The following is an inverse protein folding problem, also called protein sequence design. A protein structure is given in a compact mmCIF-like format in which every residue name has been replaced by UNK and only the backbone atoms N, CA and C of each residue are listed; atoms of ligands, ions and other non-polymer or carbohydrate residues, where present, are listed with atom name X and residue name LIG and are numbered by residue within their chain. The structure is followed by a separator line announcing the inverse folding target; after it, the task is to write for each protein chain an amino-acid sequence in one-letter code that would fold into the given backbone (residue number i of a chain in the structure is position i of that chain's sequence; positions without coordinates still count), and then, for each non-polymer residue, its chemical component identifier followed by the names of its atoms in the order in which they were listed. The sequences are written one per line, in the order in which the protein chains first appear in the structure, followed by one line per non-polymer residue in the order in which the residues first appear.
data_IF_194300268476
#
_entry.id   IF_194300268476
#
_cell.length_a   1.000
_cell.length_b   1.000
_cell.length_c   1.000
_cell.angle_alpha   90.00
_cell.angle_beta   90.00
_cell.angle_gamma   90.00
#
_symmetry.space_group_name_H-M   'P 1'
#
loop_
_entity.id
_entity.type
_entity.pdbx_description
1 polymer ?
#
# COMPACT_ATOMS: atom_id res chain seq x y z
N UNK A 1 -16.67 -8.41 15.76
CA UNK A 1 -15.48 -9.32 15.57
C UNK A 1 -14.47 -9.17 14.66
N UNK A 2 -13.33 -9.12 14.66
CA UNK A 2 -12.48 -9.03 13.70
C UNK A 2 -12.55 -10.33 13.18
N UNK A 3 -12.63 -10.31 11.61
CA UNK A 3 -13.27 -11.08 10.92
C UNK A 3 -13.79 -11.04 9.19
N UNK A 4 -13.92 -11.49 8.66
CA UNK A 4 -13.70 -11.75 6.82
C UNK A 4 -15.26 -11.23 6.67
N UNK A 5 -15.47 -10.02 6.21
CA UNK A 5 -16.93 -9.58 6.49
C UNK A 5 -17.23 -9.40 4.72
N UNK A 6 -18.25 -10.05 4.29
CA UNK A 6 -18.89 -9.57 2.70
C UNK A 6 -19.30 -8.06 2.74
N UNK A 7 -19.51 -7.70 1.58
CA UNK A 7 -19.95 -6.78 1.22
C UNK A 7 -20.92 -6.81 -0.44
N UNK A 8 -22.01 -5.87 -0.43
CA UNK A 8 -23.14 -6.54 -1.56
C UNK A 8 -23.10 -5.05 -1.84
N UNK A 9 -22.58 -3.76 -1.80
CA UNK A 9 -22.82 -2.79 -2.65
C UNK A 9 -22.21 -1.81 -1.47
N UNK A 10 -22.38 -0.39 -2.56
CA UNK A 10 -21.10 0.44 -2.31
C UNK A 10 -21.63 1.46 -0.79
N UNK A 11 -23.03 1.15 -0.83
CA UNK A 11 -23.57 1.85 0.66
C UNK A 11 -22.71 1.16 1.81
N UNK A 12 -23.02 -0.05 2.14
CA UNK A 12 -22.29 -1.11 3.09
C UNK A 12 -20.15 -0.82 3.18
N UNK A 13 -19.78 -0.82 1.99
CA UNK A 13 -18.65 -0.15 1.92
C UNK A 13 -18.32 1.24 2.58
N UNK A 14 -19.64 2.49 2.35
CA UNK A 14 -19.12 3.93 2.27
C UNK A 14 -19.36 3.83 4.22
N UNK A 15 -20.35 2.94 4.85
CA UNK A 15 -20.86 2.58 6.07
C UNK A 15 -19.38 2.63 7.42
N UNK A 16 -18.54 1.39 6.05
CA UNK A 16 -17.78 0.50 6.95
C UNK A 16 -16.51 1.44 7.17
N UNK A 17 -16.17 2.19 5.70
CA UNK A 17 -15.39 3.26 6.03
C UNK A 17 -15.27 4.04 6.71
N UNK A 18 -16.37 5.16 6.69
CA UNK A 18 -17.19 6.12 7.76
C UNK A 18 -16.66 5.37 9.40
N UNK A 19 -16.75 4.28 9.45
CA UNK A 19 -16.91 3.46 11.37
C UNK A 19 -15.09 3.83 11.74
N UNK A 20 -14.61 3.10 10.42
CA UNK A 20 -13.28 2.48 10.74
C UNK A 20 -12.38 3.99 9.72
N UNK A 21 -12.67 5.05 10.03
CA UNK A 21 -11.71 5.63 8.90
C UNK A 21 -9.96 5.80 9.12
N UNK A 22 -9.56 5.51 10.79
CA UNK A 22 -7.96 5.69 10.81
C UNK A 22 -7.59 4.07 10.58
N UNK A 23 -8.39 2.90 10.25
CA UNK A 23 -8.02 1.67 10.27
C UNK A 23 -7.80 1.42 8.18
N UNK A 24 -6.59 0.50 7.79
CA UNK A 24 -6.20 0.01 7.08
C UNK A 24 -7.90 -1.11 6.67
N UNK A 25 -8.43 -0.91 5.34
CA UNK A 25 -9.08 -1.48 5.10
C UNK A 25 -8.58 -2.62 3.63
N UNK A 26 -8.91 -3.70 3.52
CA UNK A 26 -8.40 -4.67 2.46
C UNK A 26 -9.89 -5.14 1.93
N UNK A 27 -9.71 -5.12 0.55
CA UNK A 27 -11.19 -5.53 -0.44
C UNK A 27 -10.50 -6.24 -1.36
N UNK A 28 -10.50 -8.11 -0.93
CA UNK A 28 -10.89 -8.83 -2.14
C UNK A 28 -11.66 -8.94 -3.44
N UNK A 29 -11.55 -8.40 -4.25
CA UNK A 29 -12.52 -8.33 -5.40
C UNK A 29 -12.17 -10.06 -6.26
N UNK A 30 -13.40 -10.97 -5.78
CA UNK A 30 -13.48 -12.15 -6.38
C UNK A 30 -14.37 -12.65 -7.18
N UNK A 31 -14.65 -13.92 -7.86
CA UNK A 31 -16.01 -13.98 -8.65
C UNK A 31 -16.02 -15.69 -8.21
N UNK A 32 -17.12 -16.34 -8.19
CA UNK A 32 -17.36 -17.89 -7.71
C UNK A 32 -16.52 -18.72 -8.44
N UNK A 33 -16.90 -18.02 -10.35
CA UNK A 33 -16.23 -18.72 -11.44
C UNK A 33 -14.48 -18.55 -11.16
N UNK A 34 -13.68 -18.03 -10.36
CA UNK A 34 -12.77 -17.64 -10.19
C UNK A 34 -12.37 -18.55 -9.71
N UNK A 35 -11.14 -19.53 -10.43
CA UNK A 35 -9.93 -20.50 -9.96
C UNK A 35 -8.57 -19.94 -9.10
N UNK A 36 -8.04 -18.62 -9.55
CA UNK A 36 -7.45 -17.90 -8.62
C UNK A 36 -7.89 -17.77 -7.21
N UNK A 37 -8.82 -17.30 -7.02
CA UNK A 37 -9.77 -16.65 -6.04
C UNK A 37 -9.75 -17.98 -4.73
N UNK A 38 -10.41 -18.95 -5.34
CA UNK A 38 -10.51 -19.94 -4.53
C UNK A 38 -8.96 -20.52 -3.89
N UNK A 39 -8.22 -20.52 -4.60
CA UNK A 39 -6.71 -20.40 -4.30
C UNK A 39 -6.01 -20.04 -3.03
N UNK A 40 -6.25 -18.47 -2.99
CA UNK A 40 -5.46 -17.62 -2.62
C UNK A 40 -7.16 -17.19 -1.38
N UNK A 41 -8.14 -17.63 -0.99
CA UNK A 41 -9.34 -17.07 -0.41
C UNK A 41 -8.45 -18.08 1.29
N UNK A 42 -8.16 -19.05 1.22
CA UNK A 42 -7.75 -19.41 2.85
C UNK A 42 -6.31 -18.69 3.44
N UNK A 43 -5.87 -18.12 2.40
CA UNK A 43 -4.50 -17.43 2.72
C UNK A 43 -4.87 -15.74 3.28
N UNK A 44 -6.00 -15.32 2.88
CA UNK A 44 -6.83 -14.13 2.75
C UNK A 44 -7.51 -14.03 4.13
N UNK A 45 -8.10 -15.39 4.50
CA UNK A 45 -9.25 -15.83 5.68
C UNK A 45 -7.62 -15.71 6.59
N UNK A 46 -6.81 -16.14 6.66
CA UNK A 46 -5.78 -16.38 7.67
C UNK A 46 -5.31 -14.81 7.80
N UNK A 47 -4.97 -14.77 6.89
CA UNK A 47 -4.40 -13.26 7.51
C UNK A 47 -6.00 -12.12 8.17
N UNK A 48 -6.41 -12.22 7.61
CA UNK A 48 -7.96 -11.74 8.59
C UNK A 48 -7.60 -12.01 10.01
N UNK A 49 -7.48 -12.88 10.29
CA UNK A 49 -7.45 -13.77 11.49
C UNK A 49 -6.26 -13.20 12.63
N UNK A 50 -4.87 -12.86 11.26
CA UNK A 50 -3.31 -12.18 12.35
C UNK A 50 -3.59 -10.91 12.26
N UNK A 51 -4.03 -10.31 11.46
CA UNK A 51 -4.23 -8.86 11.49
C UNK A 51 -5.44 -8.28 12.06
N UNK A 52 -5.92 -8.48 13.21
CA UNK A 52 -6.49 -7.70 13.90
C UNK A 52 -7.09 -6.41 13.90
N UNK A 53 -6.00 -5.48 13.45
CA UNK A 53 -6.31 -4.04 13.20
C UNK A 53 -6.70 -3.65 12.04
N UNK A 54 -6.94 -4.49 11.10
CA UNK A 54 -7.03 -4.23 9.89
C UNK A 54 -8.41 -4.88 9.39
N UNK A 55 -9.26 -3.96 8.77
CA UNK A 55 -10.54 -4.90 8.13
C UNK A 55 -10.47 -5.66 7.06
N UNK A 56 -10.55 -6.56 7.09
CA UNK A 56 -10.72 -7.79 5.94
C UNK A 56 -12.15 -7.79 5.14
N UNK A 57 -12.31 -7.25 3.89
CA UNK A 57 -13.67 -7.62 3.23
C UNK A 57 -13.36 -7.72 2.06
N UNK A 58 -14.93 -9.06 1.11
CA UNK A 58 -14.44 -9.74 0.34
C UNK A 58 -16.22 -9.05 -0.58
N UNK A 59 -15.76 -9.01 -1.87
CA UNK A 59 -16.78 -8.28 -2.71
C UNK A 59 -16.60 -9.40 -4.32
N UNK A 60 -17.94 -9.72 -4.04
CA UNK A 60 -18.17 -10.42 -5.51
C UNK A 60 -18.66 -9.72 -6.01
N UNK A 61 -17.96 -9.72 -7.83
CA UNK A 61 -18.07 -9.00 -8.61
C UNK A 61 -19.21 -9.01 -9.06
N UNK A 62 -20.20 -10.17 -9.52
CA UNK A 62 -20.87 -10.46 -9.90
C UNK A 62 -22.11 -9.82 -9.05
N UNK A 63 -22.19 -9.88 -7.73
CA UNK A 63 -23.41 -9.29 -6.66
C UNK A 63 -23.02 -7.62 -6.33
N UNK A 64 -21.63 -7.28 -6.18
CA UNK A 64 -21.47 -5.84 -6.37
C UNK A 64 -21.11 -5.57 -6.95
N UNK A 65 -21.37 -4.95 -8.29
CA UNK A 65 -21.13 -4.19 -9.81
C UNK A 65 -20.96 -2.88 -9.54
N UNK A 66 -21.79 -1.95 -8.59
CA UNK A 66 -21.51 -1.03 -8.63
C UNK A 66 -19.88 -0.96 -7.49
N UNK A 67 -19.62 -1.52 -6.50
CA UNK A 67 -17.73 -1.49 -5.95
C UNK A 67 -17.11 -1.76 -6.82
N UNK A 68 -17.31 -3.26 -7.80
CA UNK A 68 -16.21 -3.20 -8.55
C UNK A 68 -15.99 -2.19 -9.59
N UNK A 69 -16.67 -1.24 -10.30
CA UNK A 69 -17.03 -0.23 -10.92
C UNK A 69 -15.89 1.20 -10.58
N UNK A 70 -16.76 1.40 -9.22
CA UNK A 70 -16.40 2.31 -8.26
C UNK A 70 -14.67 2.35 -8.64
N UNK A 71 -14.15 0.78 -8.22
CA UNK A 71 -12.68 0.92 -8.08
C UNK A 71 -12.17 0.38 -9.43
N UNK A 72 -12.90 0.20 -10.64
CA UNK A 72 -12.17 0.33 -12.17
C UNK A 72 -11.95 -2.00 -12.04
N UNK A 73 -12.07 -2.83 -11.15
CA UNK A 73 -11.80 -3.88 -11.12
C UNK A 73 -12.11 -4.35 -12.41
N UNK A 74 -10.72 -4.73 -13.29
CA UNK A 74 -10.95 -5.65 -14.41
C UNK A 74 -10.58 -6.67 -14.29
N UNK A 75 -10.43 -7.48 -13.24
CA UNK A 75 -9.72 -8.88 -13.36
C UNK A 75 -9.63 -9.55 -11.31
N UNK A 76 -9.83 -10.81 -11.68
CA UNK A 76 -9.96 -11.24 -10.20
C UNK A 76 -8.70 -12.16 -9.94
N UNK A 77 -8.22 -12.58 -8.66
CA UNK A 77 -8.46 -11.47 -7.48
C UNK A 77 -8.17 -10.15 -7.95
N UNK A 78 -8.39 -9.06 -7.58
CA UNK A 78 -7.64 -8.13 -7.06
C UNK A 78 -7.94 -7.29 -5.44
N UNK A 79 -6.69 -7.13 -4.90
CA UNK A 79 -6.78 -6.89 -3.84
C UNK A 79 -6.67 -5.26 -3.65
N UNK A 80 -7.55 -4.75 -2.66
CA UNK A 80 -7.35 -2.72 -2.67
C UNK A 80 -7.02 -2.73 -1.51
N UNK A 81 -6.36 -1.88 -1.17
CA UNK A 81 -6.28 -1.53 0.55
C UNK A 81 -6.58 0.11 0.36
N UNK A 82 -7.26 0.11 1.33
CA UNK A 82 -7.75 1.75 1.60
C UNK A 82 -7.51 2.22 2.61
N UNK A 83 -6.96 3.40 3.06
CA UNK A 83 -7.13 3.97 4.17
C UNK A 83 -7.61 5.39 4.26
N UNK A 84 -8.46 5.94 5.24
CA UNK A 84 -9.43 7.15 5.40
C UNK A 84 -9.69 6.63 4.35
N UNK A 85 -10.54 6.03 3.57
CA UNK A 85 -11.52 6.15 2.19
C UNK A 85 -10.70 6.46 1.17
N UNK A 86 -9.28 6.27 1.25
CA UNK A 86 -8.60 6.91 -0.58
C UNK A 86 -7.27 5.26 -0.49
N UNK A 87 -7.69 4.98 -1.79
CA UNK A 87 -6.73 3.70 -2.33
C UNK A 87 -5.14 4.13 -2.15
N UNK A 88 -4.41 3.45 -0.95
CA UNK A 88 -3.24 3.35 -0.83
C UNK A 88 -2.16 2.00 -1.60
N UNK A 89 -2.78 1.58 -1.79
CA UNK A 89 -2.25 0.05 -2.82
C UNK A 89 -3.03 -0.54 -3.03
N UNK A 90 -2.80 -1.70 -4.03
CA UNK A 90 -3.38 -2.68 -5.31
C UNK A 90 -2.45 -3.71 -5.88
N UNK A 91 -2.65 -4.94 -5.55
CA UNK A 91 -2.33 -6.26 -5.95
C UNK A 91 -3.68 -6.64 -6.51
N UNK A 92 -2.66 -7.43 -7.50
CA UNK A 92 -3.29 -8.02 -8.50
C UNK A 92 -3.21 -9.53 -9.13
N UNK A 93 -3.83 -10.27 -9.15
CA UNK A 93 -4.17 -11.76 -8.82
C UNK A 93 -3.74 -12.34 -7.76
N UNK A 94 -3.28 -13.67 -7.87
CA UNK A 94 -3.38 -14.62 -6.30
C UNK A 94 -2.36 -14.41 -5.73
N UNK A 95 -1.49 -13.39 -5.63
CA UNK A 95 0.21 -13.32 -5.04
C UNK A 95 0.24 -13.46 -3.36
N UNK A 96 -0.22 -14.10 -2.92
CA UNK A 96 -0.20 -13.90 -1.21
C UNK A 96 1.02 -13.25 -0.74
N UNK A 97 2.59 -13.14 -1.32
CA UNK A 97 3.43 -12.32 -1.03
C UNK A 97 3.61 -11.33 -1.32
N UNK A 98 2.71 -10.31 -2.60
CA UNK A 98 2.20 -9.32 -2.05
C UNK A 98 1.34 -8.71 -1.54
N UNK A 99 0.39 -9.05 -1.15
CA UNK A 99 -0.46 -9.23 -0.40
C UNK A 99 -0.01 -8.97 1.32
N UNK A 100 0.92 -9.69 1.57
CA UNK A 100 1.26 -9.62 2.87
C UNK A 100 2.64 -8.59 3.30
N UNK A 101 3.31 -8.17 2.13
CA UNK A 101 4.12 -7.31 2.01
C UNK A 101 3.28 -5.85 2.17
N UNK A 102 1.73 -5.68 1.63
CA UNK A 102 1.33 -4.96 1.83
C UNK A 102 0.27 -4.71 2.64
N UNK A 103 0.25 -5.31 3.55
CA UNK A 103 -0.71 -5.77 4.79
C UNK A 103 0.80 -5.25 5.97
N UNK A 104 1.78 -5.72 5.91
CA UNK A 104 2.67 -5.46 6.51
C UNK A 104 3.27 -3.95 6.60
N UNK A 105 3.34 -2.95 5.27
CA UNK A 105 3.43 -1.68 4.88
C UNK A 105 2.65 -1.21 5.44
N UNK A 106 1.53 -1.27 5.42
CA UNK A 106 -0.17 -0.18 5.94
C UNK A 106 -0.44 -0.59 6.85
N UNK A 107 -0.30 -1.61 7.56
CA UNK A 107 -0.95 -2.03 8.85
C UNK A 107 0.04 -1.09 10.10
N UNK A 108 0.94 -0.58 10.22
CA UNK A 108 1.68 -0.30 10.87
C UNK A 108 1.54 1.37 11.01
N UNK A 109 -0.06 1.79 11.44
CA UNK A 109 -0.40 2.93 12.37
C UNK A 109 -0.56 2.85 13.50
N UNK A 110 -0.83 1.50 14.50
CA UNK A 110 -0.55 1.35 15.76
C UNK A 110 0.46 0.32 15.86
N UNK A 111 1.57 0.85 16.81
CA UNK A 111 3.02 -0.14 17.23
C UNK A 111 3.47 -0.92 16.18
N UNK A 112 4.96 -0.76 15.92
CA UNK A 112 6.48 -0.99 15.94
C UNK A 112 6.44 -2.08 16.37
N UNK A 113 6.30 -3.38 15.98
CA UNK A 113 6.98 -4.82 16.40
C UNK A 113 8.08 -4.60 16.19
N UNK A 114 9.02 -4.13 16.75
CA UNK A 114 10.62 -4.51 16.91
C UNK A 114 11.39 -5.12 15.42
N UNK A 115 12.04 -4.28 14.76
CA UNK A 115 13.33 -4.82 13.61
C UNK A 115 14.33 -5.68 15.06
N UNK A 116 13.99 -6.72 14.94
CA UNK A 116 14.98 -7.54 15.44
C UNK A 116 16.18 -8.35 14.19
N UNK A 117 16.55 -7.27 13.66
CA UNK A 117 17.35 -8.01 12.68
C UNK A 117 18.59 -7.06 12.90
N UNK A 118 19.63 -7.36 13.96
CA UNK A 118 21.36 -6.64 14.46
C UNK A 118 21.76 -7.29 13.23
N UNK A 119 23.00 -6.13 12.54
CA UNK A 119 23.34 -7.43 11.46
C UNK A 119 24.58 -8.67 11.66
N UNK A 120 24.88 -8.78 10.25
CA UNK A 120 25.95 -9.94 10.58
C UNK A 120 26.82 -9.30 9.23
N UNK A 121 28.14 -8.69 9.62
CA UNK A 121 29.47 -8.36 9.14
C UNK A 121 30.20 -9.75 9.81
N UNK A 122 30.25 -10.45 9.05
CA UNK A 122 31.89 -11.31 9.96
C UNK A 122 32.96 -11.62 7.95
N UNK A 123 34.30 -10.61 8.12
CA UNK A 123 35.22 -10.90 8.96
C UNK A 123 36.06 -11.58 8.23
N UNK A 124 36.58 -11.02 7.09
CA UNK A 124 38.38 -10.80 7.08
C UNK A 124 39.14 -11.90 6.87
N UNK A 125 39.98 -11.63 6.00
CA UNK A 125 41.30 -11.64 5.53
C UNK A 125 42.13 -10.79 4.69
N UNK A 126 43.11 -9.92 5.71
CA UNK A 126 44.30 -9.49 5.04
C UNK A 126 44.74 -10.10 3.84
N UNK A 127 45.58 -9.59 3.26
CA UNK A 127 46.16 -8.31 2.90
C UNK A 127 47.26 -8.46 1.61
N UNK A 128 47.83 -7.22 0.95
CA UNK A 128 47.85 -5.78 0.67
C UNK A 128 48.26 -5.29 -0.47
N UNK A 129 47.98 -4.60 -1.22
CA UNK A 129 49.46 -3.65 -1.93
C UNK A 129 49.22 -2.55 -2.77
N UNK A 130 49.47 -1.62 -2.49
CA UNK A 130 49.51 -0.35 -3.41
C UNK A 130 48.59 0.54 -3.65
N UNK A 131 48.84 1.65 -4.40
CA UNK A 131 49.41 2.41 -3.30
C UNK A 131 48.86 4.37 -3.64
N UNK A 132 49.12 5.51 -3.37
CA UNK A 132 48.92 6.87 -3.98
C UNK A 132 48.12 7.28 -4.58
N UNK A 133 47.27 8.50 -4.30
CA UNK A 133 47.95 9.71 -3.74
C UNK A 133 47.14 11.01 -3.91
N UNK A 134 46.80 12.19 -3.18
CA UNK A 134 45.55 12.97 -2.92
C UNK A 134 44.93 13.94 -3.50
N UNK A 135 43.77 14.72 -3.52
CA UNK A 135 43.09 15.67 -4.35
C UNK A 135 41.67 15.64 -4.20
N UNK A 136 40.77 15.80 -4.17
CA UNK A 136 40.42 17.76 -3.83
C UNK A 136 38.75 17.73 -3.49
N UNK A 137 38.47 19.02 -2.68
CA UNK A 137 37.55 19.65 -3.40
C UNK A 137 36.19 19.13 -2.71
N UNK A 138 35.78 19.62 -1.96
CA UNK A 138 34.38 20.03 -1.29
C UNK A 138 33.25 20.84 -2.35
N UNK A 139 32.43 20.04 -2.97
CA UNK A 139 31.48 20.82 -3.54
C UNK A 139 30.04 20.20 -3.04
N UNK A 140 29.46 21.29 -3.50
CA UNK A 140 27.85 21.56 -2.60
C UNK A 140 26.40 20.79 -3.12
N UNK A 141 25.64 20.53 -2.45
CA UNK A 141 24.43 20.44 -2.68
C UNK A 141 23.99 21.36 -4.36
N UNK A 142 23.33 19.86 -4.58
CA UNK A 142 22.63 19.98 -5.76
C UNK A 142 22.24 18.68 -6.62
N UNK A 143 21.41 18.07 -5.62
CA UNK A 143 20.71 16.60 -5.63
C UNK A 143 19.40 16.74 -5.62
N UNK A 144 18.35 17.26 -6.32
CA UNK A 144 17.04 17.66 -5.59
C UNK A 144 15.97 17.35 -7.46
N UNK A 145 15.41 16.42 -7.01
CA UNK A 145 14.63 15.60 -8.20
C UNK A 145 14.01 16.26 -9.22
N UNK A 146 13.83 16.43 -10.38
CA UNK A 146 13.09 17.28 -11.22
C UNK A 146 11.94 17.27 -10.69
N UNK A 147 11.35 16.26 -10.46
CA UNK A 147 9.96 16.44 -10.26
C UNK A 147 9.40 17.49 -8.88
N UNK A 148 10.33 17.95 -8.01
CA UNK A 148 9.73 18.81 -6.88
C UNK A 148 10.03 20.05 -7.27
N UNK A 149 10.62 20.41 -8.88
CA UNK A 149 10.20 21.78 -9.33
C UNK A 149 9.18 21.93 -9.96
N UNK A 150 8.22 20.83 -10.48
CA UNK A 150 7.02 21.09 -11.42
C UNK A 150 6.20 21.71 -10.37
N UNK A 151 5.97 20.32 -9.21
CA UNK A 151 5.09 21.02 -8.00
C UNK A 151 5.27 22.33 -7.07
N UNK A 152 6.62 23.07 -6.81
CA UNK A 152 7.15 24.34 -6.80
C UNK A 152 6.25 25.29 -7.62
N UNK A 153 6.67 25.30 -8.57
CA UNK A 153 6.33 25.76 -10.16
C UNK A 153 4.45 25.98 -10.50
N UNK A 154 3.62 24.73 -10.06
CA UNK A 154 2.19 24.78 -10.32
C UNK A 154 1.98 25.58 -8.91
N UNK A 155 2.22 24.56 -8.02
CA UNK A 155 1.48 25.92 -6.40
C UNK A 155 1.78 27.26 -6.58
N UNK A 156 3.00 27.98 -7.04
CA UNK A 156 3.22 29.07 -7.01
C UNK A 156 2.26 30.04 -8.07
N UNK A 157 2.06 29.32 -9.33
CA UNK A 157 1.24 29.51 -10.49
C UNK A 157 -0.23 30.29 -9.85
N UNK A 158 -0.52 28.95 -9.35
CA UNK A 158 -1.96 28.17 -8.06
C UNK A 158 -1.92 30.13 -7.39
N UNK A 159 -1.12 30.11 -6.68
CA UNK A 159 -0.84 31.43 -5.75
C UNK A 159 -1.17 32.05 -6.16
N UNK A 160 -0.20 32.62 -7.01
CA UNK A 160 -0.30 33.81 -8.01
C UNK A 160 -1.59 34.30 -8.66
N UNK A 161 -2.45 33.58 -9.50
CA UNK A 161 -3.65 33.27 -9.67
C UNK A 161 -4.40 33.54 -9.04
N UNK A 162 -4.62 33.07 -7.45
CA UNK A 162 -5.70 33.10 -7.06
C UNK A 162 -5.82 34.62 -6.09
N UNK A 163 -4.61 35.04 -5.98
CA UNK A 163 -4.00 36.43 -5.25
C UNK A 163 -4.49 37.67 -6.38
N UNK A 164 -4.59 37.39 -7.65
CA UNK A 164 -4.87 38.47 -8.76
C UNK A 164 -6.86 38.23 -8.79
N UNK A 165 -7.12 37.46 -8.82
CA UNK A 165 -8.55 36.97 -8.37
C UNK A 165 -9.22 37.69 -7.37
N UNK A 166 -8.63 37.79 -6.26
CA UNK A 166 -9.53 38.79 -5.03
C UNK A 166 -9.53 40.20 -4.71
#
# INVERSE_FOLDING_TARGET
MPGLTTINNLKELRDILSRDSGKLTVIDFYADWCGPCRMIAPAYEAFSKEYTNVNFLKCNVDEARDVAMEYSVAAMPTFIFLKGGSKVETVRGANKGEIERALRKHSEGSSSGAFSGQGQRLGSSESPSADVAPGGDIGPLANMSPQAKMFGLLVAAYVVLWYFKS
#
